data_IF_513035152507
#
_entry.id   IF_513035152507
#
_cell.length_a   1.000
_cell.length_b   1.000
_cell.length_c   1.000
_cell.angle_alpha   90.00
_cell.angle_beta   90.00
_cell.angle_gamma   90.00
#
_symmetry.space_group_name_H-M   'P 1'
#
loop_
_entity.id
_entity.type
_entity.pdbx_description
1 polymer ?
#
# COMPACT_ATOMS: atom_id res chain seq x y z
N UNK A 1 6.58 -2.25 1.25
CA UNK A 1 7.10 -0.76 0.87
C UNK A 1 6.86 -0.28 -0.47
N UNK A 2 7.21 -0.68 -1.30
CA UNK A 2 7.29 -0.30 -3.46
C UNK A 2 6.11 -0.42 -3.49
N UNK A 3 5.34 -1.57 -3.19
CA UNK A 3 3.81 -1.79 -3.13
C UNK A 3 2.76 -0.35 -2.73
N UNK A 4 3.26 -0.13 -1.54
CA UNK A 4 2.40 1.02 -1.20
C UNK A 4 2.93 2.21 -1.64
N UNK A 5 3.91 2.72 -2.09
CA UNK A 5 4.58 3.81 -2.72
C UNK A 5 3.70 4.10 -4.12
N UNK A 6 3.64 2.66 -5.28
CA UNK A 6 2.39 2.61 -6.12
C UNK A 6 1.01 3.29 -6.27
N UNK A 7 0.90 2.04 -4.76
CA UNK A 7 -0.60 2.85 -4.75
C UNK A 7 -1.23 4.21 -3.63
N UNK A 8 0.22 4.73 -3.27
CA UNK A 8 -0.27 6.16 -3.34
C UNK A 8 0.00 7.02 -4.30
N UNK A 9 0.74 6.57 -5.54
CA UNK A 9 1.15 7.58 -6.79
C UNK A 9 -0.18 7.29 -7.50
N UNK A 10 -1.04 5.91 -7.26
CA UNK A 10 -2.23 5.99 -8.23
C UNK A 10 -3.53 6.58 -7.76
N UNK A 11 -3.60 6.51 -6.33
CA UNK A 11 -4.34 7.64 -5.80
C UNK A 11 -4.09 8.76 -5.62
N UNK A 12 -2.73 9.42 -6.14
CA UNK A 12 -2.57 10.87 -6.55
C UNK A 12 -3.12 11.30 -7.37
N UNK A 13 -2.68 10.34 -8.70
CA UNK A 13 -2.92 10.41 -10.26
C UNK A 13 -4.40 10.63 -10.19
N UNK A 14 -5.56 9.54 -9.25
CA UNK A 14 -6.95 9.82 -9.56
C UNK A 14 -7.21 11.31 -8.93
N UNK A 15 -6.99 11.26 -8.07
CA UNK A 15 -7.32 12.87 -7.30
C UNK A 15 -6.94 13.62 -8.04
N UNK A 16 -5.69 14.19 -8.69
CA UNK A 16 -5.04 15.28 -9.37
C UNK A 16 -6.48 15.06 -10.79
N UNK A 17 -5.91 13.83 -11.58
CA UNK A 17 -7.25 13.58 -12.46
C UNK A 17 -8.85 14.40 -12.10
N UNK A 18 -8.92 13.76 -11.21
CA UNK A 18 -10.53 14.73 -10.61
C UNK A 18 -11.11 15.67 -10.47
N UNK A 19 -10.14 16.62 -10.05
CA UNK A 19 -9.65 18.00 -9.32
C UNK A 19 -9.82 18.72 -10.79
N UNK A 20 -8.60 18.18 -12.20
CA UNK A 20 -8.36 18.45 -13.83
C UNK A 20 -9.98 18.36 -13.57
N UNK A 21 -11.20 17.55 -14.56
CA UNK A 21 -12.54 17.22 -14.70
C UNK A 21 -13.17 17.99 -13.97
N UNK A 22 -13.26 18.22 -12.90
CA UNK A 22 -14.07 19.56 -11.85
C UNK A 22 -13.46 21.07 -12.49
N UNK A 23 -12.43 21.36 -12.54
CA UNK A 23 -12.05 22.45 -12.84
C UNK A 23 -12.10 22.76 -14.77
N UNK A 24 -11.90 21.55 -15.15
CA UNK A 24 -12.62 22.04 -16.64
C UNK A 24 -14.27 21.95 -16.86
N UNK A 25 -14.82 21.71 -15.76
CA UNK A 25 -16.26 21.66 -16.14
C UNK A 25 -16.66 23.47 -15.43
N UNK A 26 -17.53 24.35 -16.32
CA UNK A 26 -18.29 25.28 -16.80
C UNK A 26 -18.53 25.75 -14.92
N UNK A 27 -18.46 26.55 -14.53
CA UNK A 27 -19.06 26.98 -12.63
C UNK A 27 -20.60 26.73 -13.13
N UNK A 28 -20.81 27.08 -14.06
CA UNK A 28 -22.57 27.15 -13.94
C UNK A 28 -23.45 25.62 -13.99
N UNK A 29 -22.10 24.94 -14.51
CA UNK A 29 -23.16 23.46 -14.55
C UNK A 29 -22.39 22.37 -13.81
N UNK A 30 -21.27 22.93 -12.86
CA UNK A 30 -21.26 21.55 -11.89
C UNK A 30 -22.44 21.43 -10.78
N UNK A 31 -22.08 20.73 -10.11
CA UNK A 31 -22.87 19.78 -8.79
C UNK A 31 -22.07 20.27 -7.65
N UNK A 32 -23.30 20.03 -6.92
CA UNK A 32 -22.71 20.07 -5.22
C UNK A 32 -22.05 19.52 -4.80
N UNK A 33 -21.79 18.00 -5.24
CA UNK A 33 -20.71 17.21 -5.14
C UNK A 33 -19.54 17.86 -5.78
N UNK A 34 -19.23 18.37 -6.71
CA UNK A 34 -18.28 18.77 -7.71
C UNK A 34 -17.32 19.80 -6.70
N UNK A 35 -18.52 20.77 -6.03
CA UNK A 35 -17.89 21.80 -5.29
C UNK A 35 -17.55 21.43 -4.18
N UNK A 36 -18.12 20.28 -3.14
CA UNK A 36 -17.78 19.63 -1.96
C UNK A 36 -16.14 18.94 -2.91
N UNK A 37 -16.09 18.22 -3.53
CA UNK A 37 -14.61 17.98 -4.43
C UNK A 37 -13.60 19.02 -4.12
N UNK A 38 -13.48 19.86 -4.58
CA UNK A 38 -13.23 21.00 -5.25
C UNK A 38 -12.18 21.68 -3.53
N UNK A 39 -13.29 21.62 -2.16
CA UNK A 39 -12.80 21.90 -1.40
C UNK A 39 -12.15 20.62 -0.17
N UNK A 40 -12.70 19.82 -0.58
CA UNK A 40 -11.82 18.69 0.09
C UNK A 40 -10.21 18.33 -1.08
N UNK A 41 -10.41 17.68 -2.21
CA UNK A 41 -9.20 16.96 -2.88
C UNK A 41 -8.14 18.19 -2.45
N UNK A 42 -7.89 19.55 -2.93
CA UNK A 42 -6.53 19.81 -2.47
C UNK A 42 -5.71 19.41 -1.41
N UNK A 43 -6.61 19.22 -0.04
CA UNK A 43 -5.78 18.87 0.89
C UNK A 43 -6.17 17.46 0.89
N UNK A 44 -6.50 16.33 -0.04
CA UNK A 44 -6.56 15.06 0.22
C UNK A 44 -5.10 14.72 -0.75
N UNK A 45 -5.00 15.74 -1.97
CA UNK A 45 -3.72 15.71 -2.58
C UNK A 45 -2.22 16.22 -1.89
N UNK A 46 -2.11 17.40 -1.25
CA UNK A 46 -1.60 17.63 0.08
C UNK A 46 -1.05 16.19 1.05
N UNK A 47 -1.93 15.51 1.52
CA UNK A 47 -1.65 14.39 2.35
C UNK A 47 -1.06 13.27 1.92
N UNK A 48 -1.13 13.20 0.60
CA UNK A 48 -0.94 11.66 -0.27
C UNK A 48 0.52 12.10 -0.53
N UNK A 49 0.93 13.23 -1.30
CA UNK A 49 1.79 13.60 -1.63
C UNK A 49 3.15 13.70 -0.72
N UNK A 50 2.50 14.40 0.90
CA UNK A 50 3.10 14.20 2.08
C UNK A 50 3.63 12.24 2.72
N UNK A 51 2.67 11.19 1.85
CA UNK A 51 2.86 10.45 2.35
C UNK A 51 4.05 9.85 1.68
N UNK A 52 3.85 10.01 -0.02
CA UNK A 52 4.40 9.82 -1.11
C UNK A 52 5.97 10.07 -0.09
N UNK A 53 6.35 11.07 -0.09
CA UNK A 53 7.69 11.70 0.27
C UNK A 53 8.21 11.09 1.74
N UNK A 54 7.25 10.61 2.53
CA UNK A 54 7.74 9.73 4.01
C UNK A 54 8.11 8.31 3.56
N UNK A 55 7.27 7.77 2.37
CA UNK A 55 8.29 6.33 1.80
C UNK A 55 9.14 6.50 0.92
N UNK A 56 9.08 7.58 0.05
CA UNK A 56 10.75 7.89 -0.53
C UNK A 56 11.70 7.79 0.26
N UNK A 57 11.56 8.74 1.24
CA UNK A 57 12.70 8.98 2.15
C UNK A 57 12.80 7.80 3.02
N UNK A 58 12.18 6.84 3.49
CA UNK A 58 12.35 5.24 3.91
C UNK A 58 12.96 4.47 2.65
N UNK A 59 12.89 4.66 1.70
CA UNK A 59 13.50 3.81 0.16
C UNK A 59 14.86 4.13 0.10
N UNK A 60 15.68 5.21 0.55
CA UNK A 60 16.52 5.98 0.21
C UNK A 60 16.81 7.11 -0.09
N UNK A 61 15.35 8.15 -0.38
CA UNK A 61 15.31 9.48 -0.24
C UNK A 61 15.53 10.00 -1.63
N UNK A 62 16.64 10.81 -2.12
CA UNK A 62 17.04 11.57 -3.06
C UNK A 62 17.59 10.50 -4.27
N UNK A 63 18.25 9.21 -3.61
CA UNK A 63 18.93 8.24 -3.98
C UNK A 63 18.11 7.52 -5.11
N UNK A 64 16.68 6.95 -4.31
CA UNK A 64 15.53 6.36 -4.51
C UNK A 64 14.66 7.34 -5.69
N UNK A 65 14.40 8.70 -5.25
CA UNK A 65 13.52 9.89 -6.48
C UNK A 65 14.63 9.60 -7.50
N UNK A 66 15.87 9.56 -7.59
CA UNK A 66 16.79 9.84 -8.90
C UNK A 66 16.57 8.77 -10.17
N UNK A 67 16.76 7.45 -9.15
CA UNK A 67 16.34 5.77 -9.80
C UNK A 67 14.66 6.25 -10.37
N UNK A 68 13.67 6.56 -9.99
CA UNK A 68 12.53 6.72 -10.15
C UNK A 68 12.17 7.60 -11.39
N UNK A 69 12.85 8.51 -11.15
CA UNK A 69 12.72 9.55 -12.38
C UNK A 69 13.55 9.02 -13.79
N UNK A 70 14.67 8.06 -13.53
CA UNK A 70 14.90 7.73 -14.88
C UNK A 70 14.41 7.18 -15.88
N UNK A 71 14.31 7.57 -16.93
CA UNK A 71 13.49 6.83 -17.87
C UNK A 71 14.21 5.98 -18.74
N UNK A 72 15.43 5.28 -18.12
CA UNK A 72 15.90 4.02 -18.44
C UNK A 72 15.39 2.93 -18.58
N UNK A 73 15.20 2.13 -19.75
CA UNK A 73 14.70 0.49 -19.46
C UNK A 73 15.71 -0.55 -18.27
N UNK A 74 16.85 -0.02 -18.04
CA UNK A 74 17.65 -0.87 -17.12
C UNK A 74 17.15 -0.62 -15.59
N UNK A 75 16.66 1.28 -15.35
CA UNK A 75 15.85 1.59 -14.20
C UNK A 75 14.95 0.58 -14.20
N UNK A 76 14.15 0.90 -14.85
CA UNK A 76 12.87 0.25 -15.00
C UNK A 76 12.90 -1.42 -14.67
N UNK A 77 13.94 -2.28 -14.86
CA UNK A 77 14.30 -3.26 -14.55
C UNK A 77 14.77 -3.46 -12.61
N UNK A 78 15.19 -2.80 -12.41
CA UNK A 78 15.91 -2.45 -11.02
C UNK A 78 14.74 -1.94 -10.46
N UNK A 79 13.73 -1.83 -10.62
CA UNK A 79 12.56 -1.19 -10.05
C UNK A 79 11.78 -2.68 -9.50
N UNK A 80 11.57 -2.97 -11.36
CA UNK A 80 10.79 -4.12 -11.18
C UNK A 80 10.65 -5.77 -10.45
N UNK A 81 12.52 -5.83 -9.90
CA UNK A 81 13.24 -6.93 -9.67
C UNK A 81 12.98 -6.67 -8.47
N UNK A 82 12.90 -5.31 -7.66
CA UNK A 82 12.69 -4.95 -6.45
C UNK A 82 11.79 -5.10 -6.16
N UNK A 83 10.43 -4.58 -6.97
CA UNK A 83 8.99 -5.06 -6.42
C UNK A 83 8.61 -6.55 -6.38
N UNK A 84 9.93 -7.30 -7.20
CA UNK A 84 9.37 -8.59 -7.43
C UNK A 84 9.75 -9.38 -5.78
N UNK A 85 11.45 -8.94 -5.36
CA UNK A 85 11.78 -9.07 -4.11
C UNK A 85 11.00 -8.85 -2.89
N UNK A 86 10.53 -7.52 -3.20
CA UNK A 86 9.30 -7.72 -1.78
C UNK A 86 8.09 -8.10 -1.38
N UNK A 87 7.53 -8.75 -2.29
CA UNK A 87 6.24 -9.43 -2.86
C UNK A 87 6.91 -11.15 -2.66
N UNK A 88 8.03 -11.28 -2.79
CA UNK A 88 8.80 -12.79 -2.09
C UNK A 88 9.05 -12.91 -0.66
N UNK A 89 9.24 -11.29 -0.56
CA UNK A 89 9.54 -11.33 1.08
C UNK A 89 8.20 -11.49 1.34
N UNK A 90 7.18 -11.20 1.43
CA UNK A 90 5.83 -10.93 2.02
C UNK A 90 5.65 -12.23 1.62
N UNK A 91 5.10 -12.85 0.61
CA UNK A 91 4.90 -14.30 1.02
C UNK A 91 6.24 -15.28 1.48
N UNK A 92 6.80 -15.34 1.94
CA UNK A 92 8.08 -16.13 3.21
C UNK A 92 7.43 -15.57 4.23
N UNK A 93 7.26 -14.16 4.63
CA UNK A 93 6.32 -14.09 5.85
C UNK A 93 5.06 -14.81 5.91
N UNK A 94 4.37 -14.32 5.12
CA UNK A 94 3.07 -14.90 5.32
C UNK A 94 3.00 -16.78 5.43
N UNK A 95 3.80 -17.24 4.70
CA UNK A 95 4.24 -18.94 5.21
C UNK A 95 4.59 -19.10 6.10
N UNK A 96 5.78 -18.39 6.70
CA UNK A 96 6.11 -18.36 8.05
C UNK A 96 4.68 -18.64 8.84
N UNK A 97 4.55 -17.14 8.98
CA UNK A 97 3.30 -17.13 10.02
C UNK A 97 2.28 -18.48 10.07
N UNK A 98 1.58 -18.56 9.15
CA UNK A 98 0.73 -19.71 8.74
C UNK A 98 1.39 -20.95 9.06
N UNK A 99 2.47 -21.38 9.21
CA UNK A 99 3.10 -22.57 10.04
C UNK A 99 3.06 -22.35 10.88
N UNK A 100 3.39 -21.31 11.62
CA UNK A 100 3.89 -20.92 13.13
C UNK A 100 1.90 -21.09 13.28
N UNK A 101 0.87 -20.22 12.93
CA UNK A 101 -0.39 -20.61 13.60
C UNK A 101 -0.87 -22.02 13.64
N UNK A 102 -0.71 -23.12 12.89
CA UNK A 102 -0.89 -24.03 12.51
C UNK A 102 -0.14 -25.06 13.79
N UNK A 103 1.20 -24.78 13.63
CA UNK A 103 1.43 -25.53 15.05
C UNK A 103 1.10 -25.18 16.73
N UNK A 104 1.17 -23.72 16.80
CA UNK A 104 0.59 -23.44 17.99
C UNK A 104 -1.48 -23.87 17.98
N UNK A 105 -1.95 -23.63 16.76
CA UNK A 105 -3.13 -24.62 17.14
C UNK A 105 -3.12 -26.13 17.06
N UNK A 106 -2.10 -26.83 16.37
CA UNK A 106 -1.84 -28.12 17.00
C UNK A 106 -1.25 -28.76 18.55
N UNK A 107 -0.82 -27.57 19.12
CA UNK A 107 -0.51 -28.08 20.45
C UNK A 107 -1.79 -27.37 21.62
N UNK A 108 -2.37 -26.34 21.20
CA UNK A 108 -3.88 -26.31 21.91
C UNK A 108 -4.71 -27.25 21.69
N UNK A 109 -4.51 -27.32 20.81
CA UNK A 109 -5.88 -29.18 20.54
C UNK A 109 -4.91 -30.21 21.23
N UNK A 110 -3.99 -30.60 21.34
CA UNK A 110 -3.64 -31.30 22.23
C UNK A 110 -3.53 -31.39 23.45
N UNK A 111 -3.41 -30.07 24.33
CA UNK A 111 -3.69 -29.81 25.63
C UNK A 111 -5.54 -29.96 26.12
N UNK A 112 -6.33 -29.62 24.75
CA UNK A 112 -7.34 -29.63 25.08
C UNK A 112 -7.87 -31.03 25.05
N UNK A 113 -7.46 -31.94 24.31
CA UNK A 113 -8.04 -33.20 24.22
C UNK A 113 -6.87 -34.16 25.77
N UNK A 114 -6.37 -33.58 26.26
CA UNK A 114 -5.35 -33.94 27.11
C UNK A 114 -6.21 -33.82 28.78
N UNK A 115 -7.05 -32.63 28.69
CA UNK A 115 -7.53 -32.17 30.32
C UNK A 115 -8.61 -32.49 29.82
N UNK A 116 -9.80 -33.09 28.81
CA UNK A 116 -10.83 -33.57 28.44
C UNK A 116 -10.95 -35.33 28.93
N UNK A 117 -9.61 -35.87 28.62
CA UNK A 117 -9.58 -37.61 29.55
C UNK A 117 -9.76 -37.18 30.80
N UNK A 118 -9.54 -36.61 31.76
CA UNK A 118 -9.54 -36.56 33.58
C UNK A 118 -10.33 -36.13 34.06
N UNK A 119 -11.59 -35.46 33.48
CA UNK A 119 -12.87 -35.47 33.71
C UNK A 119 -13.61 -37.20 33.76
N UNK A 120 -13.44 -37.68 33.04
CA UNK A 120 -14.48 -38.88 32.07
C UNK A 120 -14.06 -40.38 33.12
N UNK A 121 -13.48 -40.47 34.07
CA UNK A 121 -12.53 -41.20 34.94
C UNK A 121 -12.57 -41.90 37.00
#
# INVERSE_FOLDING_TARGET
MIALLLGLEEELIGARERLRAIQATRRRARTYADNNDLMALPATVADVEEQIEGVATALGGPAFRALAGATDSKTNALIAISIARSNLYEAKVGLIESRLRRHHNTAKCAIQCASTQQEDG
#
